data_IF_695292673475
#
_entry.id   IF_695292673475
#
_cell.length_a   1.000
_cell.length_b   1.000
_cell.length_c   1.000
_cell.angle_alpha   90.00
_cell.angle_beta   90.00
_cell.angle_gamma   90.00
#
_symmetry.space_group_name_H-M   'P 1'
#
loop_
_entity.id
_entity.type
_entity.pdbx_description
1 polymer ?
#
# COMPACT_ATOMS: atom_id res chain seq x y z
N UNK A 1 17.49 6.05 19.63
CA UNK A 1 17.24 7.52 19.49
C UNK A 1 18.32 7.47 17.82
N UNK A 2 17.57 8.25 16.95
CA UNK A 2 17.93 8.23 15.55
C UNK A 2 19.00 9.82 15.17
N UNK A 3 20.07 9.87 14.97
CA UNK A 3 21.16 10.56 14.68
C UNK A 3 20.46 11.92 14.26
N UNK A 4 20.50 13.01 14.39
CA UNK A 4 19.93 14.35 13.54
C UNK A 4 19.94 13.95 11.80
N UNK A 5 21.12 13.39 11.51
CA UNK A 5 22.08 13.43 10.36
C UNK A 5 20.89 12.37 9.72
N UNK A 6 19.59 11.00 10.39
CA UNK A 6 19.23 10.58 9.53
C UNK A 6 18.05 11.25 9.17
N UNK A 7 17.25 12.35 9.57
CA UNK A 7 16.02 12.93 9.83
C UNK A 7 15.74 13.44 8.72
N UNK A 8 16.88 13.67 7.35
CA UNK A 8 16.51 14.16 5.86
C UNK A 8 15.83 12.87 5.21
N UNK A 9 16.40 11.85 5.50
CA UNK A 9 15.89 10.24 5.09
C UNK A 9 14.18 10.09 5.70
N UNK A 10 13.91 10.60 6.76
CA UNK A 10 12.30 10.08 6.91
C UNK A 10 11.37 11.04 5.79
N UNK A 11 11.70 12.26 5.00
CA UNK A 11 11.24 12.42 3.79
C UNK A 11 10.84 11.31 3.03
N UNK A 12 11.13 10.49 2.62
CA UNK A 12 11.29 9.35 1.76
C UNK A 12 10.80 7.97 2.40
N UNK A 13 10.56 7.79 3.54
CA UNK A 13 9.49 6.63 3.99
C UNK A 13 8.53 6.82 3.55
N UNK A 14 7.58 7.91 3.46
CA UNK A 14 6.79 7.81 3.08
C UNK A 14 6.49 7.20 1.25
N UNK A 15 7.43 8.13 0.59
CA UNK A 15 7.63 7.38 -0.62
C UNK A 15 7.37 6.11 -0.61
N UNK A 16 8.68 5.80 0.08
CA UNK A 16 8.74 4.25 0.03
C UNK A 16 7.61 3.18 0.76
N UNK A 17 7.11 4.10 1.93
CA UNK A 17 5.55 3.10 1.80
C UNK A 17 4.73 2.97 0.99
N UNK A 18 4.18 4.40 -0.02
CA UNK A 18 3.87 4.01 -1.43
C UNK A 18 3.79 3.15 -2.27
N UNK A 19 5.22 2.51 -2.57
CA UNK A 19 5.72 1.51 -3.51
C UNK A 19 5.30 0.30 -2.93
N UNK A 20 5.63 0.14 -1.21
CA UNK A 20 5.40 -1.07 -0.93
C UNK A 20 3.47 -1.21 -0.99
N UNK A 21 2.90 -0.16 -0.76
CA UNK A 21 1.45 -0.37 -1.16
C UNK A 21 1.02 -1.00 -2.82
N UNK A 22 1.80 -0.08 -3.29
CA UNK A 22 1.63 -0.74 -5.05
C UNK A 22 2.17 -2.35 -4.74
N UNK A 23 3.40 -2.89 -4.41
CA UNK A 23 3.62 -4.13 -4.21
C UNK A 23 2.95 -5.02 -3.27
N UNK A 24 2.23 -4.93 -2.61
CA UNK A 24 1.38 -5.40 -1.59
C UNK A 24 -0.18 -5.47 -2.62
N UNK A 25 -0.58 -4.33 -3.55
CA UNK A 25 -1.79 -5.10 -4.52
C UNK A 25 -1.42 -5.79 -5.66
N UNK A 26 -0.05 -5.78 -5.89
CA UNK A 26 0.58 -6.45 -7.06
C UNK A 26 0.72 -8.05 -6.77
N UNK A 27 0.61 -8.07 -5.28
CA UNK A 27 0.80 -9.81 -4.63
C UNK A 27 -1.26 -10.19 -4.84
N UNK A 28 -1.39 -9.51 -4.44
CA UNK A 28 -3.17 -9.73 -5.07
C UNK A 28 -3.71 -9.82 -5.90
N UNK A 29 -3.30 -9.33 -7.04
CA UNK A 29 -3.31 -9.51 -8.39
C UNK A 29 -2.53 -10.36 -9.07
N UNK A 30 -1.51 -10.98 -8.15
CA UNK A 30 -0.45 -12.40 -8.99
C UNK A 30 -1.38 -13.73 -8.88
N UNK A 31 -2.28 -13.62 -8.04
CA UNK A 31 -3.21 -14.69 -7.84
C UNK A 31 -3.58 -15.51 -9.16
N UNK A 32 -4.15 -14.78 -10.09
CA UNK A 32 -4.53 -15.17 -11.15
C UNK A 32 -3.87 -16.06 -12.13
N UNK A 33 -2.41 -15.68 -12.68
CA UNK A 33 -1.52 -16.41 -13.10
C UNK A 33 -0.89 -17.85 -12.27
N UNK A 34 -1.35 -17.86 -11.04
CA UNK A 34 -1.17 -18.75 -10.17
C UNK A 34 -1.92 -20.02 -10.21
N UNK A 35 -3.53 -19.42 -10.06
CA UNK A 35 -5.12 -20.29 -10.40
C UNK A 35 -4.76 -20.40 -11.89
N UNK A 36 -4.24 -20.11 -12.92
CA UNK A 36 -4.04 -20.47 -14.01
C UNK A 36 -3.34 -21.39 -14.70
N UNK A 37 -2.46 -21.77 -13.86
CA UNK A 37 -0.99 -22.23 -13.90
C UNK A 37 -0.05 -21.71 -14.99
N UNK A 38 -0.42 -20.66 -15.27
CA UNK A 38 0.36 -19.92 -16.40
C UNK A 38 1.43 -19.09 -15.28
N UNK A 39 2.38 -19.32 -14.33
CA UNK A 39 3.49 -18.85 -12.99
C UNK A 39 4.51 -18.30 -13.94
N UNK A 40 4.88 -18.52 -15.80
CA UNK A 40 5.53 -17.52 -16.37
C UNK A 40 5.41 -15.93 -16.37
N UNK A 41 4.32 -15.52 -16.32
CA UNK A 41 4.11 -14.06 -16.25
C UNK A 41 4.73 -13.26 -14.81
N UNK A 42 5.20 -14.61 -13.49
CA UNK A 42 5.71 -13.68 -12.68
C UNK A 42 6.76 -13.15 -12.48
N UNK A 43 7.88 -14.67 -13.32
CA UNK A 43 8.77 -13.66 -13.54
C UNK A 43 9.04 -13.23 -15.00
N UNK A 44 8.16 -12.32 -16.19
CA UNK A 44 8.10 -11.31 -16.76
C UNK A 44 7.55 -9.97 -16.24
N UNK A 45 6.36 -10.05 -15.12
CA UNK A 45 6.68 -8.92 -14.42
C UNK A 45 7.66 -8.69 -13.54
N UNK A 46 8.40 -9.54 -12.91
CA UNK A 46 9.77 -8.91 -12.16
C UNK A 46 10.67 -8.62 -12.96
N UNK A 47 11.15 -9.36 -14.05
CA UNK A 47 11.84 -9.24 -14.95
C UNK A 47 12.15 -7.21 -15.22
N UNK A 48 10.13 -6.63 -15.80
CA UNK A 48 9.91 -6.30 -15.96
C UNK A 48 10.23 -4.78 -14.92
N UNK A 49 9.66 -4.90 -13.40
CA UNK A 49 9.60 -3.98 -12.76
C UNK A 49 11.16 -4.04 -12.48
N UNK A 50 12.24 -5.02 -12.30
CA UNK A 50 13.48 -4.78 -12.07
C UNK A 50 14.12 -4.02 -13.28
N UNK A 51 14.25 -4.13 -14.44
CA UNK A 51 14.66 -3.58 -15.24
C UNK A 51 14.25 -1.68 -15.00
N UNK A 52 12.94 -1.23 -15.21
CA UNK A 52 12.46 -0.46 -14.66
C UNK A 52 13.10 0.45 -13.51
N UNK A 53 13.20 -0.25 -12.50
CA UNK A 53 13.86 0.52 -11.04
C UNK A 53 14.97 0.21 -11.45
N UNK A 54 15.80 -0.69 -12.11
CA UNK A 54 17.32 -0.35 -12.23
C UNK A 54 17.59 1.11 -13.41
N UNK A 55 16.83 0.74 -14.27
CA UNK A 55 17.40 1.88 -15.30
C UNK A 55 16.72 3.18 -14.99
N UNK A 56 15.54 3.70 -13.68
CA UNK A 56 15.53 4.96 -13.57
C UNK A 56 16.68 5.06 -12.29
N UNK A 57 17.07 4.35 -11.58
CA UNK A 57 18.19 4.53 -10.81
C UNK A 57 19.23 4.74 -11.35
N UNK A 58 20.10 4.17 -12.71
CA UNK A 58 20.89 4.28 -13.11
C UNK A 58 20.69 6.13 -13.79
N UNK A 59 19.61 6.35 -14.38
CA UNK A 59 19.67 8.13 -14.99
C UNK A 59 18.97 8.93 -14.02
N UNK A 60 18.72 8.39 -12.68
CA UNK A 60 18.04 9.56 -11.87
C UNK A 60 18.91 9.52 -10.34
N UNK A 61 19.08 8.45 -9.96
CA UNK A 61 20.02 8.28 -8.22
C UNK A 61 21.38 9.23 -8.91
N UNK A 62 22.13 9.53 -10.05
CA UNK A 62 23.33 10.52 -10.08
C UNK A 62 23.27 11.85 -10.02
N UNK A 63 21.48 12.11 -10.31
CA UNK A 63 21.30 13.85 -10.59
C UNK A 63 20.35 14.19 -9.32
N UNK A 64 19.70 13.23 -8.14
CA UNK A 64 18.52 13.52 -7.67
C UNK A 64 19.03 12.49 -6.69
N UNK A 65 20.08 12.29 -6.18
CA UNK A 65 20.24 11.03 -4.90
C UNK A 65 19.22 10.08 -4.60
N UNK A 66 19.42 9.54 -3.53
CA UNK A 66 18.57 8.32 -3.01
C UNK A 66 16.89 8.79 -2.73
N UNK A 67 16.47 9.88 -2.90
CA UNK A 67 14.87 10.17 -3.62
C UNK A 67 14.63 9.92 -4.57
N UNK A 68 15.77 9.63 -6.02
CA UNK A 68 15.18 9.25 -7.19
C UNK A 68 15.04 7.25 -6.52
N UNK A 69 15.64 6.84 -6.33
CA UNK A 69 15.24 5.43 -6.00
C UNK A 69 14.13 5.58 -5.09
N UNK A 70 13.91 5.92 -4.61
CA UNK A 70 12.07 6.11 -4.05
C UNK A 70 11.25 5.99 -4.88
N UNK A 71 11.17 6.99 -5.41
CA UNK A 71 10.28 6.95 -7.09
C UNK A 71 10.11 6.12 -7.93
N UNK A 72 11.57 5.58 -8.22
CA UNK A 72 11.81 4.68 -8.88
C UNK A 72 11.62 3.15 -8.92
N UNK A 73 11.34 2.96 -7.06
CA UNK A 73 10.49 1.96 -6.93
C UNK A 73 9.33 2.11 -6.67
N UNK A 74 8.52 2.84 -6.73
CA UNK A 74 6.93 3.41 -6.72
C UNK A 74 6.45 3.49 -8.29
N UNK A 75 7.45 3.78 -9.31
CA UNK A 75 7.29 3.59 -10.78
C UNK A 75 7.18 2.36 -11.13
N UNK A 76 8.50 1.36 -11.03
CA UNK A 76 8.64 0.06 -10.89
C UNK A 76 6.93 -0.80 -10.53
N UNK A 77 7.06 -0.35 -9.48
CA UNK A 77 5.93 -1.80 -8.77
C UNK A 77 4.56 -1.04 -9.41
N UNK A 78 4.57 0.46 -9.14
CA UNK A 78 3.50 0.89 -9.76
C UNK A 78 3.34 0.24 -11.14
N UNK A 79 4.14 0.31 -12.36
CA UNK A 79 4.23 -0.32 -13.56
C UNK A 79 3.65 -1.82 -13.60
N UNK A 80 4.26 -2.52 -12.89
CA UNK A 80 4.36 -4.37 -12.34
C UNK A 80 2.44 -4.17 -11.91
N UNK A 81 1.95 -3.66 -11.42
CA UNK A 81 0.76 -3.38 -10.68
C UNK A 81 -0.22 -3.30 -11.88
N UNK A 82 -0.08 -2.56 -12.72
CA UNK A 82 -1.51 -1.89 -13.88
C UNK A 82 -0.78 -3.03 -15.13
N UNK A 83 0.12 -3.48 -15.33
CA UNK A 83 0.50 -4.72 -15.80
C UNK A 83 -0.49 -5.76 -15.83
N UNK A 84 -0.23 -6.05 -14.52
CA UNK A 84 -0.91 -7.42 -13.82
C UNK A 84 -2.18 -7.44 -14.02
N UNK A 85 -2.93 -6.04 -13.52
CA UNK A 85 -4.30 -6.20 -13.76
C UNK A 85 -4.67 -6.04 -15.35
N UNK A 86 -4.35 -4.99 -15.72
CA UNK A 86 -4.86 -5.64 -17.35
C UNK A 86 -4.50 -6.55 -18.20
N UNK A 87 -3.15 -6.96 -18.23
CA UNK A 87 -3.16 -8.65 -18.45
C UNK A 87 -4.07 -9.84 -17.45
N UNK A 88 -4.39 -9.61 -16.59
CA UNK A 88 -5.49 -10.77 -15.47
C UNK A 88 -6.46 -10.02 -15.97
N UNK A 89 -7.34 -9.33 -16.11
CA UNK A 89 -8.42 -8.56 -16.17
C UNK A 89 -8.76 -9.66 -18.15
N UNK A 90 -7.80 -9.68 -18.41
CA UNK A 90 -8.16 -10.29 -20.17
C UNK A 90 -8.38 -12.07 -19.74
N UNK A 91 -7.32 -12.41 -18.89
CA UNK A 91 -7.03 -13.85 -18.94
C UNK A 91 -8.02 -14.58 -17.53
N UNK A 92 -8.13 -13.73 -16.79
CA UNK A 92 -8.80 -14.36 -15.48
C UNK A 92 -9.92 -12.67 -15.11
N UNK A 93 -11.13 -12.71 -15.78
CA UNK A 93 -11.78 -11.40 -15.47
C UNK A 93 -12.30 -11.58 -13.63
N UNK A 94 -11.96 -10.82 -13.00
CA UNK A 94 -12.47 -11.19 -11.88
C UNK A 94 -12.83 -9.32 -11.50
N UNK A 95 -13.96 -9.34 -10.65
CA UNK A 95 -14.46 -8.35 -10.53
C UNK A 95 -14.45 -7.93 -9.06
N UNK A 96 -13.06 -6.82 -8.94
CA UNK A 96 -12.52 -6.34 -7.95
C UNK A 96 -13.72 -5.12 -7.88
N UNK A 97 -13.72 -5.25 -6.24
CA UNK A 97 -14.33 -4.25 -5.94
C UNK A 97 -13.89 -2.45 -5.50
N UNK A 98 -13.47 -1.67 -6.92
CA UNK A 98 -12.64 -0.92 -6.91
C UNK A 98 -12.84 0.18 -6.21
N UNK A 99 -14.79 0.16 -6.47
CA UNK A 99 -15.17 1.94 -5.49
C UNK A 99 -14.72 1.62 -4.12
N UNK A 100 -14.63 0.42 -3.70
CA UNK A 100 -14.35 -0.14 -2.07
C UNK A 100 -13.02 0.45 -1.65
N UNK A 101 -11.87 -0.31 -2.71
CA UNK A 101 -10.80 -0.22 -2.56
C UNK A 101 -10.63 1.38 -2.85
N UNK A 102 -11.15 2.25 -3.37
CA UNK A 102 -11.20 3.87 -3.79
C UNK A 102 -11.30 4.61 -2.28
N UNK A 103 -12.82 4.05 -1.01
CA UNK A 103 -13.19 4.57 -0.74
C UNK A 103 -12.12 4.58 0.71
N UNK A 104 -11.22 2.93 0.85
CA UNK A 104 -10.54 2.89 1.82
C UNK A 104 -9.53 3.90 1.64
N UNK A 105 -9.05 3.62 0.24
CA UNK A 105 -8.20 4.71 0.43
C UNK A 105 -8.10 6.27 0.49
N UNK A 106 -9.05 6.94 0.24
CA UNK A 106 -9.21 8.04 0.39
C UNK A 106 -9.59 8.29 1.76
N UNK A 107 -9.93 7.44 2.33
CA UNK A 107 -10.64 7.46 3.73
C UNK A 107 -9.69 7.81 4.45
N UNK A 108 -8.26 6.47 4.44
CA UNK A 108 -6.86 6.26 4.77
C UNK A 108 -5.77 7.49 4.61
N UNK A 109 -5.65 8.13 3.15
CA UNK A 109 -5.80 9.42 2.83
C UNK A 109 -6.00 10.77 4.08
N UNK A 110 -8.01 10.69 3.88
CA UNK A 110 -7.90 12.21 5.14
C UNK A 110 -7.74 12.00 6.17
N UNK A 111 -7.66 10.87 6.78
CA UNK A 111 -7.29 10.70 8.07
C UNK A 111 -6.33 11.11 8.72
N UNK A 112 -5.04 10.91 7.67
CA UNK A 112 -3.49 10.76 6.94
C UNK A 112 -3.44 12.97 7.72
N UNK A 113 -4.20 13.13 7.02
CA UNK A 113 -4.44 14.27 6.68
C UNK A 113 -4.79 15.53 7.73
N UNK A 114 -5.95 14.40 8.32
CA UNK A 114 -6.70 15.45 9.74
C UNK A 114 -5.57 14.72 11.03
N UNK A 115 -4.55 13.93 10.86
CA UNK A 115 -3.98 13.90 11.51
C UNK A 115 -2.74 14.81 11.66
N UNK A 116 -2.37 15.08 10.42
CA UNK A 116 -1.42 16.50 10.57
C UNK A 116 -1.42 17.72 10.97
N UNK A 117 -2.84 18.06 10.46
CA UNK A 117 -3.35 19.67 11.52
C UNK A 117 -3.41 19.43 12.57
N UNK A 118 -3.47 18.51 13.20
CA UNK A 118 -4.09 18.42 15.01
C UNK A 118 -2.30 18.45 15.45
N UNK A 119 -2.06 19.60 15.62
CA UNK A 119 -0.36 19.46 16.16
C UNK A 119 -0.90 19.91 17.49
N UNK A 120 -0.37 18.80 18.53
CA UNK A 120 -0.77 18.48 19.93
C UNK A 120 0.62 18.83 20.57
N UNK A 121 1.15 19.47 21.45
CA UNK A 121 2.86 20.08 22.08
C UNK A 121 2.73 18.60 23.01
N UNK A 122 1.87 17.88 23.67
CA UNK A 122 2.25 17.03 24.53
C UNK A 122 2.53 15.37 23.60
N UNK A 123 3.24 14.98 23.18
CA UNK A 123 3.50 13.15 22.63
C UNK A 123 2.99 12.64 22.99
N UNK A 124 2.23 12.26 24.45
CA UNK A 124 1.57 11.02 24.61
C UNK A 124 0.04 11.53 24.08
N UNK A 125 -0.39 13.09 24.39
CA UNK A 125 -1.82 13.30 23.40
C UNK A 125 -2.09 13.02 22.14
N UNK A 126 -0.83 13.29 21.32
CA UNK A 126 -0.79 13.01 19.90
C UNK A 126 -0.65 11.63 19.49
N UNK A 127 0.04 10.62 20.24
CA UNK A 127 0.12 9.52 20.58
C UNK A 127 -1.17 8.70 20.38
N UNK A 128 -1.71 8.94 21.71
CA UNK A 128 -3.78 8.72 22.00
C UNK A 128 -4.44 9.05 20.72
N UNK A 129 -4.20 10.44 20.34
CA UNK A 129 -5.42 11.06 18.90
C UNK A 129 -5.13 10.30 17.83
N UNK A 130 -3.66 9.86 17.33
CA UNK A 130 -3.55 9.20 15.93
C UNK A 130 -3.51 7.63 16.22
N UNK A 131 -3.41 7.20 17.59
CA UNK A 131 -4.36 6.07 17.66
C UNK A 131 -5.67 5.47 17.69
N UNK A 132 -6.49 6.36 18.36
CA UNK A 132 -7.70 6.82 18.00
C UNK A 132 -8.38 7.06 16.53
N UNK A 133 -7.70 7.62 15.62
CA UNK A 133 -7.89 7.83 14.22
C UNK A 133 -7.52 6.37 13.48
N UNK A 134 -6.34 5.92 14.05
CA UNK A 134 -6.71 3.90 13.59
C UNK A 134 -7.45 3.34 14.06
N UNK A 135 -8.04 3.24 14.98
CA UNK A 135 -8.81 2.99 15.51
C UNK A 135 -10.45 2.64 14.83
N UNK A 136 -10.73 4.13 14.59
CA UNK A 136 -11.33 4.50 14.06
C UNK A 136 -11.52 3.97 12.62
N UNK A 137 -10.58 3.73 11.84
CA UNK A 137 -10.23 3.46 10.58
C UNK A 137 -10.36 2.30 10.48
N UNK A 138 -9.94 1.05 11.46
CA UNK A 138 -10.02 -0.51 11.66
C UNK A 138 -11.53 -0.94 11.70
N UNK A 139 -12.44 -0.33 12.59
CA UNK A 139 -13.48 -0.04 12.81
C UNK A 139 -14.30 -0.38 12.08
N UNK A 140 -14.28 0.93 10.94
CA UNK A 140 -15.00 1.20 9.83
C UNK A 140 -15.20 0.30 9.02
N UNK A 141 -13.50 -0.53 8.23
CA UNK A 141 -13.52 -1.79 7.51
C UNK A 141 -13.99 -2.88 8.34
N UNK A 142 -14.14 -3.18 9.48
CA UNK A 142 -14.67 -4.45 10.37
C UNK A 142 -16.26 -4.52 10.28
N UNK A 143 -16.98 -3.48 10.54
CA UNK A 143 -18.16 -2.75 10.12
C UNK A 143 -18.72 -3.12 8.84
N UNK A 144 -17.74 -2.56 7.89
CA UNK A 144 -18.32 -3.01 6.58
C UNK A 144 -18.08 -4.29 5.41
N UNK A 145 -16.85 -4.61 6.00
CA UNK A 145 -16.05 -5.53 5.23
C UNK A 145 -16.47 -7.50 6.03
N UNK A 146 -16.42 -7.26 7.84
CA UNK A 146 -17.08 -8.55 8.64
C UNK A 146 -17.72 -8.33 8.75
N UNK A 147 -18.81 -9.60 8.23
CA UNK A 147 -20.27 -9.84 8.87
C UNK A 147 -19.99 -10.11 10.06
N UNK A 148 -20.08 -9.16 11.01
CA UNK A 148 -19.92 -9.32 12.71
C UNK A 148 -20.71 -10.50 13.10
N UNK A 149 -21.89 -11.19 12.09
CA UNK A 149 -22.73 -11.93 12.24
C UNK A 149 -22.48 -13.56 12.18
N UNK A 150 -21.83 -13.60 11.11
CA UNK A 150 -21.10 -14.97 10.71
C UNK A 150 -19.35 -15.50 11.31
N UNK A 151 -18.93 -14.49 12.08
CA UNK A 151 -17.85 -15.35 12.66
C UNK A 151 -18.11 -16.24 14.31
N UNK A 152 -18.23 -17.59 13.98
CA UNK A 152 -18.73 -18.42 14.98
C UNK A 152 -18.39 -18.00 16.34
N UNK A 153 -16.80 -17.29 16.23
CA UNK A 153 -16.26 -16.99 17.49
C UNK A 153 -17.07 -15.90 18.47
N UNK A 154 -17.67 -15.07 17.56
CA UNK A 154 -18.20 -13.64 18.63
C UNK A 154 -19.64 -13.77 18.93
N UNK A 155 -20.24 -14.94 17.92
CA UNK A 155 -21.59 -15.60 18.59
C UNK A 155 -21.30 -15.94 19.79
N UNK A 156 -20.29 -16.64 20.17
CA UNK A 156 -20.24 -17.28 21.60
C UNK A 156 -20.02 -16.36 22.78
N UNK A 157 -19.69 -14.71 22.52
CA UNK A 157 -19.86 -13.96 23.19
C UNK A 157 -21.32 -13.15 23.72
N UNK A 158 -21.72 -12.76 22.49
CA UNK A 158 -23.18 -12.20 22.29
C UNK A 158 -24.45 -13.09 22.80
N UNK A 159 -24.09 -14.30 23.91
CA UNK A 159 -25.20 -15.16 24.10
C UNK A 159 -25.11 -14.67 25.58
#
# INVERSE_FOLDING_TARGET
MVASDYWEGLSVVAIVMGAEIFKGIYFNLSFWYKLTDETQWGAYFSLIGCGVILALNIWLVPTYGYVASAWASVAGYGLITLLSYFIGQKKYPVKYPLKDMAVYLVLAAALFIVGQEVTVSNVIARLAFHTVLLLVFVAYIVKKDLPLKSIPVINRFIK
#
